data_IF_503673182182
#
_entry.id   IF_503673182182
#
_cell.length_a   1.000
_cell.length_b   1.000
_cell.length_c   1.000
_cell.angle_alpha   90.00
_cell.angle_beta   90.00
_cell.angle_gamma   90.00
#
_symmetry.space_group_name_H-M   'P 1'
#
loop_
_entity.id
_entity.type
_entity.pdbx_description
1 polymer ?
#
# COMPACT_ATOMS: atom_id res chain seq x y z
N UNK A 1 9.71 -53.25 58.67
CA UNK A 1 8.60 -52.86 58.36
C UNK A 1 9.09 -51.29 57.18
N UNK A 2 9.30 -51.97 55.15
CA UNK A 2 9.64 -51.03 54.36
C UNK A 2 8.62 -50.39 53.84
N UNK A 3 8.18 -49.31 54.32
CA UNK A 3 6.79 -48.91 53.33
C UNK A 3 7.41 -47.96 52.30
N UNK A 4 7.12 -48.78 50.82
CA UNK A 4 7.71 -48.12 49.46
C UNK A 4 6.75 -47.12 49.55
N UNK A 5 7.06 -45.70 49.60
CA UNK A 5 6.60 -44.55 49.22
C UNK A 5 6.10 -44.79 47.36
N UNK A 6 5.31 -45.25 46.68
CA UNK A 6 4.99 -44.88 46.16
C UNK A 6 5.17 -43.60 45.31
N UNK A 7 5.62 -43.16 44.57
CA UNK A 7 6.62 -42.04 43.37
C UNK A 7 4.94 -41.69 42.69
N UNK A 8 3.95 -41.18 42.58
CA UNK A 8 3.04 -41.06 41.61
C UNK A 8 3.26 -40.02 40.78
N UNK A 9 3.59 -40.29 39.62
CA UNK A 9 4.64 -39.83 38.53
C UNK A 9 3.16 -39.26 37.98
N UNK A 10 2.80 -38.07 37.65
CA UNK A 10 1.52 -37.91 36.93
C UNK A 10 2.56 -37.35 35.43
N UNK A 11 2.25 -37.87 34.54
CA UNK A 11 2.56 -37.42 32.96
C UNK A 11 2.04 -35.85 33.05
N UNK A 12 2.52 -34.92 32.59
CA UNK A 12 1.98 -34.02 32.48
C UNK A 12 1.52 -34.00 30.84
N UNK A 13 -0.14 -34.31 31.13
CA UNK A 13 -1.01 -34.16 30.36
C UNK A 13 -1.16 -33.08 29.49
N UNK A 14 -0.48 -32.67 28.31
CA UNK A 14 -0.47 -31.03 27.97
C UNK A 14 -1.56 -31.34 27.17
N UNK A 15 -2.97 -30.42 27.86
CA UNK A 15 -4.17 -29.76 27.33
C UNK A 15 -3.80 -29.62 25.69
N UNK A 16 -4.50 -30.45 24.92
CA UNK A 16 -4.69 -30.46 23.13
C UNK A 16 -5.66 -29.48 23.57
N UNK A 17 -4.75 -28.49 23.00
CA UNK A 17 -5.82 -27.12 22.67
C UNK A 17 -7.07 -27.80 21.48
N UNK A 18 -8.66 -27.53 21.39
CA UNK A 18 -9.54 -27.62 21.36
C UNK A 18 -9.27 -27.33 19.55
N UNK A 19 -10.58 -28.64 18.98
CA UNK A 19 -10.26 -28.19 17.05
C UNK A 19 -10.43 -26.79 17.04
N UNK A 20 -11.59 -26.26 17.33
CA UNK A 20 -11.80 -24.79 16.94
C UNK A 20 -10.95 -23.93 17.34
N UNK A 21 -9.87 -23.79 18.22
CA UNK A 21 -8.96 -22.85 18.36
C UNK A 21 -7.98 -23.25 17.62
N UNK A 22 -7.61 -24.09 16.90
CA UNK A 22 -6.74 -24.36 15.72
C UNK A 22 -7.47 -24.05 14.91
N UNK A 23 -8.50 -24.08 14.55
CA UNK A 23 -9.52 -23.99 13.18
C UNK A 23 -9.13 -22.19 13.03
N UNK A 24 -9.44 -21.47 14.12
CA UNK A 24 -9.62 -20.02 14.43
C UNK A 24 -7.91 -19.74 14.09
N UNK A 25 -6.87 -20.56 14.61
CA UNK A 25 -5.27 -19.76 14.29
C UNK A 25 -4.96 -20.07 13.19
N UNK A 26 -5.95 -20.97 12.29
CA UNK A 26 -5.43 -21.37 10.78
C UNK A 26 -6.42 -20.20 10.29
N UNK A 27 -7.44 -20.06 10.42
CA UNK A 27 -7.70 -18.72 9.39
C UNK A 27 -7.48 -17.34 9.65
N UNK A 28 -6.76 -17.23 10.90
CA UNK A 28 -6.02 -16.04 11.19
C UNK A 28 -4.93 -15.79 10.81
N UNK A 29 -3.85 -16.88 10.47
CA UNK A 29 -2.80 -16.93 9.27
C UNK A 29 -3.07 -17.21 8.01
N UNK A 30 -4.33 -17.76 7.63
CA UNK A 30 -4.30 -17.51 6.73
C UNK A 30 -4.95 -15.86 5.71
N UNK A 31 -5.29 -15.41 7.31
CA UNK A 31 -5.72 -13.92 6.37
C UNK A 31 -4.13 -13.06 6.28
N UNK A 32 -3.86 -13.45 7.32
CA UNK A 32 -2.23 -12.34 7.56
C UNK A 32 -1.63 -13.00 6.04
N UNK A 33 -1.24 -13.82 5.63
CA UNK A 33 -0.97 -14.31 4.52
C UNK A 33 -1.32 -13.72 3.50
N UNK A 34 -2.70 -13.58 3.10
CA UNK A 34 -3.14 -13.10 2.51
C UNK A 34 -2.72 -11.60 2.16
N UNK A 35 -3.13 -10.78 3.03
CA UNK A 35 -3.03 -9.39 3.42
C UNK A 35 -1.45 -9.27 3.39
N UNK A 36 -0.77 -9.61 3.60
CA UNK A 36 0.43 -9.54 3.35
C UNK A 36 1.24 -9.02 1.73
N UNK A 37 0.21 -10.50 1.06
CA UNK A 37 0.66 -10.81 -0.11
C UNK A 37 0.07 -9.87 -1.07
N UNK A 38 -1.44 -8.95 -0.76
CA UNK A 38 -2.03 -7.77 -1.39
C UNK A 38 -1.48 -6.99 -1.13
N UNK A 39 -0.49 -7.12 0.53
CA UNK A 39 0.21 -5.38 0.64
C UNK A 39 1.75 -5.68 -0.33
N UNK A 40 2.36 -6.34 -0.16
CA UNK A 40 3.59 -6.85 -0.95
C UNK A 40 3.28 -6.57 -2.45
N UNK A 41 1.82 -6.86 -2.92
CA UNK A 41 1.97 -6.48 -5.00
C UNK A 41 1.54 -5.43 -4.67
N UNK A 42 0.94 -4.49 -3.96
CA UNK A 42 0.51 -2.98 -4.24
C UNK A 42 1.81 -2.01 -3.81
N UNK A 43 2.55 -2.41 -2.66
CA UNK A 43 4.00 -2.01 -2.45
C UNK A 43 5.30 -2.28 -3.84
N UNK A 44 5.00 -3.78 -4.44
CA UNK A 44 5.37 -3.38 -5.90
C UNK A 44 4.74 -2.59 -7.14
N UNK A 45 3.93 -2.23 -6.92
CA UNK A 45 3.25 -1.84 -8.23
C UNK A 45 3.50 -0.14 -7.65
N UNK A 46 3.86 0.40 -6.68
CA UNK A 46 4.46 1.69 -6.26
C UNK A 46 6.05 2.28 -6.26
N UNK A 47 6.53 1.15 -6.52
CA UNK A 47 8.05 1.54 -7.16
C UNK A 47 7.87 1.77 -8.47
N UNK A 48 8.52 3.08 -8.97
CA UNK A 48 8.37 3.72 -10.37
C UNK A 48 9.40 2.46 -11.19
N UNK A 49 8.91 1.92 -12.04
CA UNK A 49 9.08 1.33 -13.26
C UNK A 49 9.67 1.70 -14.39
N UNK A 50 9.94 3.04 -14.54
CA UNK A 50 10.16 3.59 -15.87
C UNK A 50 11.82 2.91 -16.14
N UNK A 51 11.60 2.46 -17.66
CA UNK A 51 12.55 1.73 -18.30
C UNK A 51 12.49 2.96 -19.74
N UNK A 52 14.25 2.62 -19.63
CA UNK A 52 14.83 3.67 -20.89
C UNK A 52 14.46 5.07 -20.51
N UNK A 53 14.99 6.24 -21.22
CA UNK A 53 14.84 7.76 -20.74
C UNK A 53 13.59 8.32 -21.71
N UNK A 54 12.51 8.68 -21.07
CA UNK A 54 11.35 8.62 -21.59
C UNK A 54 11.62 10.43 -22.00
N UNK A 55 10.79 10.71 -23.45
CA UNK A 55 10.55 11.85 -23.79
C UNK A 55 10.20 12.71 -23.84
N UNK A 56 8.97 12.29 -22.88
CA UNK A 56 7.42 12.77 -22.58
C UNK A 56 7.06 12.38 -21.50
N UNK A 57 6.44 13.10 -20.84
CA UNK A 57 5.85 13.20 -19.29
C UNK A 57 4.59 14.04 -19.84
N UNK A 58 3.92 12.90 -19.03
CA UNK A 58 1.52 12.98 -19.14
C UNK A 58 1.61 13.06 -17.36
N UNK A 59 1.74 14.43 -17.26
CA UNK A 59 0.58 14.98 -16.02
C UNK A 59 -0.83 14.46 -15.92
N UNK A 60 -1.30 13.28 -15.37
CA UNK A 60 -2.97 13.36 -15.23
C UNK A 60 -3.83 14.22 -14.25
N UNK A 61 -4.65 15.10 -14.30
CA UNK A 61 -5.05 15.66 -13.88
C UNK A 61 -5.90 15.24 -12.64
N UNK A 62 -6.20 15.61 -11.36
CA UNK A 62 -7.29 15.36 -10.68
C UNK A 62 -8.13 16.51 -10.27
N UNK A 63 -8.74 16.18 -8.63
CA UNK A 63 -9.68 17.81 -8.41
C UNK A 63 -8.86 19.05 -7.99
N UNK A 64 -9.73 19.95 -8.09
CA UNK A 64 -9.01 21.47 -8.25
C UNK A 64 -10.50 21.65 -7.26
N UNK A 65 -9.68 22.26 -6.29
CA UNK A 65 -10.86 23.25 -5.03
C UNK A 65 -10.74 24.81 -5.26
N UNK A 66 -11.44 25.35 -5.03
CA UNK A 66 -11.97 26.64 -5.20
C UNK A 66 -10.32 27.61 -4.27
N UNK A 67 -10.02 27.04 -3.49
CA UNK A 67 -8.85 27.77 -2.80
C UNK A 67 -7.32 27.13 -3.28
N UNK A 68 -7.54 26.08 -4.25
CA UNK A 68 -6.15 25.63 -5.50
C UNK A 68 -6.16 24.30 -5.46
N UNK A 69 -5.16 23.53 -6.21
CA UNK A 69 -5.17 21.99 -6.34
C UNK A 69 -5.21 20.89 -4.98
N UNK A 70 -5.94 20.13 -5.34
CA UNK A 70 -6.16 19.08 -3.89
C UNK A 70 -4.75 18.10 -4.14
N UNK A 71 -4.47 18.21 -2.70
CA UNK A 71 -3.33 17.51 -2.45
C UNK A 71 -2.78 16.39 -3.11
N UNK A 72 -4.03 15.65 -3.95
CA UNK A 72 -3.31 14.46 -4.60
C UNK A 72 -2.56 14.75 -5.76
N UNK A 73 -3.15 16.19 -6.62
CA UNK A 73 -2.78 16.99 -7.19
C UNK A 73 -1.90 17.58 -7.41
N UNK A 74 -1.36 17.78 -6.33
CA UNK A 74 -0.10 18.81 -5.67
C UNK A 74 0.90 17.52 -5.58
N UNK A 75 1.24 16.87 -4.69
CA UNK A 75 1.91 15.28 -4.57
C UNK A 75 2.58 14.65 -5.89
N UNK A 76 1.09 15.01 -7.18
CA UNK A 76 1.74 14.53 -8.53
C UNK A 76 2.58 15.89 -9.23
N UNK A 77 1.94 16.71 -8.58
CA UNK A 77 2.90 18.06 -9.58
C UNK A 77 4.50 18.06 -8.80
N UNK A 78 4.28 17.93 -7.76
CA UNK A 78 5.42 17.31 -6.68
C UNK A 78 6.79 16.50 -7.55
N UNK A 79 6.16 15.82 -7.50
CA UNK A 79 6.91 14.38 -8.50
C UNK A 79 7.82 14.37 -9.66
N UNK A 80 6.68 15.32 -10.25
CA UNK A 80 7.19 15.76 -11.54
C UNK A 80 7.87 16.38 -12.15
N UNK A 81 7.91 17.66 -10.96
CA UNK A 81 9.10 18.77 -10.56
C UNK A 81 10.29 18.34 -10.03
N UNK A 82 10.53 16.63 -9.12
CA UNK A 82 11.43 16.01 -8.76
C UNK A 82 11.92 15.63 -9.76
N UNK A 83 11.32 14.55 -10.90
CA UNK A 83 11.53 14.11 -11.91
C UNK A 83 12.16 15.41 -13.14
N UNK A 84 11.74 16.24 -13.39
CA UNK A 84 12.06 17.69 -14.45
C UNK A 84 13.63 18.33 -13.75
N UNK A 85 13.63 18.22 -12.58
CA UNK A 85 14.78 18.69 -12.10
C UNK A 85 16.10 17.53 -12.45
N UNK A 86 15.91 16.60 -12.68
CA UNK A 86 17.28 15.13 -13.20
C UNK A 86 16.93 15.44 -14.29
N UNK A 87 16.12 15.57 -15.24
CA UNK A 87 15.55 15.30 -16.53
C UNK A 87 15.01 16.92 -17.51
N UNK A 88 15.62 17.82 -17.88
CA UNK A 88 15.22 19.03 -17.89
C UNK A 88 14.93 19.05 -19.57
N UNK A 89 15.26 17.87 -20.19
CA UNK A 89 14.85 17.80 -21.94
C UNK A 89 13.53 17.12 -21.62
N UNK A 90 12.51 16.58 -21.03
CA UNK A 90 11.45 16.07 -20.95
C UNK A 90 10.28 16.86 -21.50
N UNK A 91 9.55 16.67 -22.20
CA UNK A 91 8.69 17.73 -23.07
C UNK A 91 7.46 17.01 -21.94
N UNK A 92 6.56 18.50 -21.50
CA UNK A 92 6.08 17.86 -20.24
C UNK A 92 4.29 18.40 -21.10
N UNK A 93 3.14 17.01 -20.80
CA UNK A 93 2.02 17.53 -21.30
C UNK A 93 1.20 17.26 -20.49
N UNK A 94 0.53 18.10 -19.29
CA UNK A 94 -0.59 18.69 -18.62
C UNK A 94 -2.05 18.16 -19.11
N UNK A 95 -2.77 17.01 -18.41
CA UNK A 95 -4.15 16.26 -18.97
C UNK A 95 -5.15 16.51 -17.82
N UNK A 96 -6.23 17.33 -18.17
CA UNK A 96 -7.47 17.23 -17.09
C UNK A 96 -8.60 18.06 -17.95
N UNK A 97 -9.23 17.83 -17.33
CA UNK A 97 -11.05 18.56 -17.64
C UNK A 97 -10.99 19.30 -16.43
N UNK A 98 -12.58 19.63 -16.32
CA UNK A 98 -13.31 20.74 -15.13
C UNK A 98 -14.74 19.58 -15.46
N UNK A 99 -14.56 19.71 -13.48
CA UNK A 99 -15.91 19.04 -13.19
C UNK A 99 -16.65 20.18 -12.69
N UNK A 100 -17.77 19.64 -12.42
CA UNK A 100 -19.28 20.35 -12.11
C UNK A 100 -19.11 21.85 -10.92
N UNK A 101 -17.87 21.09 -10.21
CA UNK A 101 -17.48 21.98 -8.86
C UNK A 101 -16.36 22.82 -8.74
N UNK A 102 -15.84 22.55 -10.08
CA UNK A 102 -14.30 22.84 -9.87
C UNK A 102 -14.23 24.08 -10.83
N UNK A 103 -13.64 25.54 -10.56
CA UNK A 103 -13.61 26.94 -10.24
C UNK A 103 -12.82 26.88 -12.04
N UNK A 104 -11.91 25.93 -12.45
CA UNK A 104 -10.83 26.41 -13.97
C UNK A 104 -10.65 24.71 -14.04
N UNK A 105 -10.21 24.21 -15.05
CA UNK A 105 -9.86 23.20 -15.64
C UNK A 105 -8.21 22.58 -15.18
N UNK A 106 -8.34 20.90 -14.88
CA UNK A 106 -7.67 20.52 -13.77
C UNK A 106 -6.20 21.04 -14.52
N UNK A 107 -6.22 21.13 -16.19
CA UNK A 107 -4.73 21.19 -17.17
C UNK A 107 -4.43 22.86 -16.59
N UNK A 108 -5.75 23.50 -16.47
CA UNK A 108 -4.95 25.25 -16.45
C UNK A 108 -4.67 25.61 -14.44
N UNK A 109 -4.73 24.68 -13.96
CA UNK A 109 -4.12 24.85 -12.40
C UNK A 109 -2.77 24.33 -12.71
N UNK A 110 -2.78 22.88 -12.95
CA UNK A 110 -1.14 22.81 -13.10
C UNK A 110 -0.20 23.12 -13.88
#
# INVERSE_FOLDING_TARGET
MNRRRKSYYRPYEGKRRPLWQKAVLALLLAGVLAFGALFGAVMYGAYDHIQGEPQLMVILGCQVKPWGPSILLQDRLDKALDYLEEHPDVQVVVSGGQGPDEPTTEAQAM
#
